data_IF_800570029687
#
_entry.id   IF_800570029687
#
_cell.length_a   1.000
_cell.length_b   1.000
_cell.length_c   1.000
_cell.angle_alpha   90.00
_cell.angle_beta   90.00
_cell.angle_gamma   90.00
#
_symmetry.space_group_name_H-M   'P 1'
#
loop_
_entity.id
_entity.type
_entity.pdbx_description
1 polymer ?
#
# COMPACT_ATOMS: atom_id res chain seq x y z
N UNK A 1 -6.31 1.01 -13.78
CA UNK A 1 -6.96 -0.01 -12.98
C UNK A 1 -7.26 0.58 -11.58
N UNK A 2 -7.93 -0.15 -10.66
CA UNK A 2 -8.18 0.29 -9.29
C UNK A 2 -6.92 0.80 -8.57
N UNK A 3 -6.09 -0.11 -8.04
CA UNK A 3 -5.04 0.23 -7.08
C UNK A 3 -3.79 -0.64 -7.19
N UNK A 4 -3.50 -1.21 -8.37
CA UNK A 4 -2.33 -2.08 -8.53
C UNK A 4 -1.03 -1.33 -8.23
N UNK A 5 -0.95 -0.03 -8.54
CA UNK A 5 0.17 0.82 -8.13
C UNK A 5 0.33 0.81 -6.62
N UNK A 6 -0.75 1.07 -5.88
CA UNK A 6 -0.71 1.04 -4.43
C UNK A 6 -0.28 -0.34 -3.95
N UNK A 7 -0.82 -1.43 -4.51
CA UNK A 7 -0.42 -2.78 -4.12
C UNK A 7 1.08 -3.00 -4.33
N UNK A 8 1.59 -2.59 -5.50
CA UNK A 8 3.01 -2.65 -5.82
C UNK A 8 3.83 -1.78 -4.87
N UNK A 9 3.41 -0.54 -4.61
CA UNK A 9 4.10 0.37 -3.71
C UNK A 9 4.03 -0.08 -2.25
N UNK A 10 2.96 -0.78 -1.85
CA UNK A 10 2.84 -1.43 -0.54
C UNK A 10 3.89 -2.53 -0.45
N UNK A 11 3.99 -3.40 -1.47
CA UNK A 11 5.06 -4.40 -1.55
C UNK A 11 6.43 -3.72 -1.45
N UNK A 12 6.67 -2.69 -2.27
CA UNK A 12 7.92 -1.94 -2.34
C UNK A 12 8.28 -1.37 -0.97
N UNK A 13 7.30 -0.71 -0.35
CA UNK A 13 7.42 -0.13 0.97
C UNK A 13 7.77 -1.23 1.97
N UNK A 14 7.02 -2.33 2.00
CA UNK A 14 7.28 -3.41 2.95
C UNK A 14 8.67 -3.97 2.73
N UNK A 15 9.04 -4.25 1.48
CA UNK A 15 10.37 -4.72 1.10
C UNK A 15 11.46 -3.81 1.67
N UNK A 16 11.29 -2.49 1.51
CA UNK A 16 12.23 -1.49 2.02
C UNK A 16 12.21 -1.36 3.56
N UNK A 17 11.22 -1.93 4.24
CA UNK A 17 10.97 -1.84 5.67
C UNK A 17 10.91 -3.24 6.29
N UNK A 18 11.51 -4.25 5.65
CA UNK A 18 11.64 -5.62 6.15
C UNK A 18 10.29 -6.27 6.50
N UNK A 19 9.24 -5.96 5.73
CA UNK A 19 7.86 -6.40 5.91
C UNK A 19 7.21 -5.85 7.20
N UNK A 20 7.79 -4.80 7.80
CA UNK A 20 7.17 -4.09 8.91
C UNK A 20 6.06 -3.21 8.37
N UNK A 21 4.90 -3.83 8.29
CA UNK A 21 3.65 -3.28 7.82
C UNK A 21 3.36 -1.91 8.43
N UNK A 22 3.70 -1.71 9.70
CA UNK A 22 3.53 -0.46 10.44
C UNK A 22 4.18 0.74 9.75
N UNK A 23 5.26 0.55 8.97
CA UNK A 23 5.93 1.65 8.27
C UNK A 23 5.23 1.99 6.95
N UNK A 24 4.30 1.14 6.52
CA UNK A 24 3.63 1.14 5.22
C UNK A 24 2.11 1.20 5.38
N UNK A 25 1.62 1.25 6.62
CA UNK A 25 0.22 1.43 6.94
C UNK A 25 -0.34 2.70 6.33
N UNK A 26 0.43 3.79 6.24
CA UNK A 26 0.03 5.00 5.52
C UNK A 26 -0.25 4.73 4.03
N UNK A 27 0.42 3.74 3.43
CA UNK A 27 0.25 3.37 2.03
C UNK A 27 -0.97 2.44 1.92
N UNK A 28 -1.20 1.58 2.92
CA UNK A 28 -2.39 0.74 3.05
C UNK A 28 -3.64 1.61 3.28
N UNK A 29 -3.55 2.71 4.03
CA UNK A 29 -4.63 3.69 4.10
C UNK A 29 -4.96 4.20 2.70
N UNK A 30 -3.93 4.52 1.90
CA UNK A 30 -4.09 4.97 0.52
C UNK A 30 -4.80 3.89 -0.31
N UNK A 31 -4.36 2.63 -0.22
CA UNK A 31 -5.01 1.49 -0.88
C UNK A 31 -6.46 1.34 -0.42
N UNK A 32 -6.75 1.43 0.89
CA UNK A 32 -8.14 1.37 1.37
C UNK A 32 -8.97 2.49 0.76
N UNK A 33 -8.46 3.72 0.77
CA UNK A 33 -9.19 4.86 0.22
C UNK A 33 -9.38 4.69 -1.29
N UNK A 34 -8.35 4.18 -1.98
CA UNK A 34 -8.38 3.81 -3.38
C UNK A 34 -9.48 2.78 -3.66
N UNK A 35 -9.52 1.71 -2.86
CA UNK A 35 -10.51 0.65 -2.98
C UNK A 35 -11.92 1.21 -2.78
N UNK A 36 -12.10 2.07 -1.77
CA UNK A 36 -13.37 2.75 -1.50
C UNK A 36 -13.81 3.64 -2.67
N UNK A 37 -12.87 4.23 -3.42
CA UNK A 37 -13.16 4.93 -4.66
C UNK A 37 -13.53 3.94 -5.76
N UNK A 38 -12.58 3.08 -6.17
CA UNK A 38 -12.76 2.15 -7.27
C UNK A 38 -13.46 0.91 -6.72
#
# INVERSE_FOLDING_TARGET
>A
DPCQKQAAEIQKCLQANSYLESKCQAVIQELKKCAAQY
#
